data_IF_753907744151
#
_entry.id   IF_753907744151
#
_cell.length_a   1.000
_cell.length_b   1.000
_cell.length_c   1.000
_cell.angle_alpha   90.00
_cell.angle_beta   90.00
_cell.angle_gamma   90.00
#
_symmetry.space_group_name_H-M   'P 1'
#
loop_
_entity.id
_entity.type
_entity.pdbx_description
1 polymer ?
#
# COMPACT_ATOMS: atom_id res chain seq x y z
N UNK A 1 -3.70 -46.54 -0.19
CA UNK A 1 -2.41 -45.77 0.05
C UNK A 1 -2.69 -44.17 -0.23
N UNK A 2 -2.61 -43.38 0.43
CA UNK A 2 -2.84 -42.14 0.38
C UNK A 2 -1.40 -41.20 0.18
N UNK A 3 -1.05 -40.65 -1.29
CA UNK A 3 0.01 -40.46 -1.77
C UNK A 3 -0.45 -38.69 -1.08
N UNK A 4 0.03 -38.24 -0.32
CA UNK A 4 0.77 -36.78 0.47
C UNK A 4 1.58 -35.92 -0.79
N UNK A 5 0.96 -35.26 -1.38
CA UNK A 5 1.76 -34.13 -2.15
C UNK A 5 1.82 -32.82 -1.27
N UNK A 6 2.80 -32.55 -0.60
CA UNK A 6 3.52 -31.53 0.36
C UNK A 6 4.77 -30.92 -0.66
N UNK A 7 4.58 -29.78 -1.08
CA UNK A 7 5.45 -28.87 -1.91
C UNK A 7 6.83 -28.54 -0.60
N UNK A 8 8.38 -28.90 -1.38
CA UNK A 8 9.15 -28.83 -0.57
C UNK A 8 9.61 -27.66 -0.23
N UNK A 9 9.65 -26.65 1.37
CA UNK A 9 9.79 -25.70 1.56
C UNK A 9 11.45 -25.13 1.72
N UNK A 10 12.33 -25.05 0.82
CA UNK A 10 13.55 -25.16 1.02
C UNK A 10 14.01 -23.77 2.24
N UNK A 11 14.35 -23.05 3.12
CA UNK A 11 14.63 -22.49 4.11
C UNK A 11 16.08 -21.81 3.62
N UNK A 12 16.30 -20.93 2.49
CA UNK A 12 17.80 -20.09 2.59
C UNK A 12 18.12 -19.57 3.26
N UNK A 13 19.37 -19.80 4.26
CA UNK A 13 19.89 -18.67 5.39
C UNK A 13 20.31 -17.94 4.81
N UNK A 14 20.01 -16.20 5.13
CA UNK A 14 20.68 -14.96 5.22
C UNK A 14 21.69 -14.96 4.74
N UNK A 15 22.43 -14.69 3.54
CA UNK A 15 23.86 -13.95 3.82
C UNK A 15 24.30 -12.59 4.14
N UNK A 16 24.68 -12.18 5.41
CA UNK A 16 25.36 -10.80 5.78
C UNK A 16 25.78 -10.06 4.44
N UNK A 17 25.59 -9.02 4.14
CA UNK A 17 26.68 -8.38 3.19
C UNK A 17 26.32 -6.80 3.11
N UNK A 18 26.83 -6.30 3.51
CA UNK A 18 26.90 -4.51 4.00
C UNK A 18 27.16 -4.06 2.29
N UNK A 19 26.08 -4.34 1.86
CA UNK A 19 25.69 -3.67 0.17
C UNK A 19 24.48 -3.23 -0.59
N UNK A 20 24.38 -2.15 0.24
CA UNK A 20 23.30 -1.22 -0.79
C UNK A 20 22.03 -2.19 -0.81
N UNK A 21 21.31 -1.70 -0.20
CA UNK A 21 19.86 -1.87 0.45
C UNK A 21 18.80 -2.12 -0.91
N UNK A 22 18.77 -2.08 -1.94
CA UNK A 22 17.95 -2.60 -3.19
C UNK A 22 17.13 -3.47 -2.47
N UNK A 23 15.84 -2.87 -2.33
CA UNK A 23 14.61 -3.74 -1.61
C UNK A 23 13.99 -4.40 -3.47
N UNK A 24 14.60 -5.41 -3.34
CA UNK A 24 14.32 -6.58 -4.14
C UNK A 24 12.86 -6.65 -4.12
N UNK A 25 12.01 -6.31 -4.65
CA UNK A 25 10.33 -6.31 -4.65
C UNK A 25 10.51 -7.40 -5.62
N UNK A 26 10.62 -8.96 -5.55
CA UNK A 26 10.11 -9.94 -6.37
C UNK A 26 9.18 -10.39 -7.58
N UNK A 27 8.16 -9.12 -6.93
CA UNK A 27 6.64 -9.36 -7.47
C UNK A 27 6.16 -8.01 -8.44
N UNK A 28 7.12 -6.70 -8.54
CA UNK A 28 6.83 -5.85 -9.43
C UNK A 28 8.31 -5.19 -10.21
N UNK A 29 8.07 -6.32 -11.72
CA UNK A 29 9.06 -6.14 -12.49
C UNK A 29 9.01 -4.07 -12.39
N UNK A 30 10.21 -3.66 -12.45
CA UNK A 30 11.26 -2.21 -12.40
C UNK A 30 10.99 -2.26 -13.48
N UNK A 31 9.85 -0.67 -14.01
CA UNK A 31 9.74 -0.58 -15.41
C UNK A 31 8.68 -0.61 -16.16
N UNK A 32 7.36 -1.05 -15.57
CA UNK A 32 5.98 -1.03 -16.60
C UNK A 32 5.29 -0.48 -15.60
N UNK A 33 5.03 1.13 -16.10
CA UNK A 33 3.79 1.86 -15.92
C UNK A 33 2.21 0.99 -16.21
N UNK A 34 2.19 0.11 -15.73
CA UNK A 34 1.19 -0.45 -15.99
C UNK A 34 -0.07 0.38 -15.60
N UNK A 35 -1.21 0.94 -16.49
CA UNK A 35 -2.39 1.78 -16.21
C UNK A 35 -3.01 0.31 -15.40
N UNK A 36 -3.87 1.31 -14.31
CA UNK A 36 -5.16 0.94 -13.46
C UNK A 36 -5.72 -0.16 -14.52
N UNK A 37 -6.23 -1.33 -14.58
CA UNK A 37 -7.05 -1.94 -15.41
C UNK A 37 -7.37 -3.07 -14.65
N UNK A 38 -8.92 -3.35 -14.75
CA UNK A 38 -9.50 -4.62 -13.47
C UNK A 38 -10.45 -5.17 -14.58
N UNK A 39 -10.25 -5.70 -15.45
CA UNK A 39 -11.17 -6.30 -16.33
C UNK A 39 -12.52 -7.25 -15.66
N UNK A 40 -11.51 -8.11 -14.95
CA UNK A 40 -12.39 -8.96 -14.03
C UNK A 40 -13.73 -7.94 -12.85
N UNK A 41 -13.22 -6.99 -12.24
CA UNK A 41 -14.18 -6.13 -11.82
C UNK A 41 -14.67 -5.02 -12.26
N UNK A 42 -15.46 -4.75 -13.47
CA UNK A 42 -15.95 -3.34 -13.95
C UNK A 42 -16.70 -2.38 -13.27
N UNK A 43 -16.97 -2.71 -12.00
CA UNK A 43 -17.46 -1.26 -11.13
C UNK A 43 -16.18 -0.67 -10.33
N UNK A 44 -15.40 -1.42 -10.34
CA UNK A 44 -14.08 -0.90 -8.93
C UNK A 44 -13.00 -0.10 -10.73
N UNK A 45 -13.26 -0.83 -11.48
CA UNK A 45 -12.52 -0.17 -13.08
C UNK A 45 -13.38 1.36 -13.07
N UNK A 46 -14.40 1.39 -13.23
CA UNK A 46 -15.69 2.75 -13.65
C UNK A 46 -15.07 3.45 -12.82
N UNK A 47 -14.94 3.02 -11.32
CA UNK A 47 -14.71 4.10 -9.80
C UNK A 47 -13.45 4.35 -10.01
N UNK A 48 -12.35 4.22 -10.62
CA UNK A 48 -11.18 4.10 -10.43
C UNK A 48 -10.68 5.87 -11.70
N UNK A 49 -11.48 5.18 -12.90
CA UNK A 49 -11.42 5.82 -13.78
C UNK A 49 -11.97 7.21 -13.42
N UNK A 50 -13.44 7.43 -12.84
CA UNK A 50 -13.98 8.58 -12.95
C UNK A 50 -12.90 9.12 -11.54
N UNK A 51 -12.30 8.52 -10.46
CA UNK A 51 -11.14 9.40 -9.69
C UNK A 51 -10.14 9.79 -10.77
N UNK A 52 -9.63 9.14 -11.79
CA UNK A 52 -8.27 9.38 -12.78
C UNK A 52 -8.83 10.91 -13.26
N UNK A 53 -9.87 10.72 -13.85
CA UNK A 53 -10.80 12.18 -14.51
C UNK A 53 -11.28 13.18 -13.12
N UNK A 54 -11.58 12.89 -12.17
CA UNK A 54 -11.86 13.80 -11.77
C UNK A 54 -10.31 14.74 -11.18
N UNK A 55 -9.34 13.71 -10.49
CA UNK A 55 -7.64 14.81 -10.60
C UNK A 55 -7.64 15.36 -11.86
N UNK A 56 -7.91 14.82 -12.70
CA UNK A 56 -7.63 15.62 -14.35
C UNK A 56 -8.52 16.80 -14.27
N UNK A 57 -9.84 17.16 -14.12
CA UNK A 57 -10.50 18.37 -13.34
C UNK A 57 -10.11 19.05 -12.14
N UNK A 58 -9.45 18.98 -11.67
CA UNK A 58 -8.74 19.90 -10.76
C UNK A 58 -9.16 19.23 -9.13
N UNK A 59 -10.20 18.55 -9.28
CA UNK A 59 -11.18 17.56 -7.61
C UNK A 59 -10.01 16.47 -7.03
N UNK A 60 -8.82 17.66 -6.94
CA UNK A 60 -7.40 16.62 -5.86
C UNK A 60 -8.17 15.87 -5.01
N UNK A 61 -7.55 14.79 -4.51
CA UNK A 61 -7.75 14.09 -3.30
C UNK A 61 -7.40 15.02 -1.96
N UNK A 62 -8.46 14.92 -1.24
CA UNK A 62 -7.77 15.38 0.25
C UNK A 62 -6.86 14.77 1.64
N UNK A 63 -6.24 15.43 2.18
CA UNK A 63 -5.43 14.87 3.15
C UNK A 63 -6.72 14.95 4.25
N UNK A 64 -6.39 13.19 4.49
CA UNK A 64 -7.40 13.44 6.17
C UNK A 64 -6.45 13.54 7.22
N UNK A 65 -7.40 14.58 8.13
CA UNK A 65 -6.14 15.76 9.03
C UNK A 65 -6.43 14.86 10.12
N UNK A 66 -7.60 13.63 10.43
CA UNK A 66 -7.34 12.75 11.22
C UNK A 66 -7.02 11.36 11.74
N UNK A 67 -5.82 11.08 11.43
CA UNK A 67 -5.34 9.86 11.37
C UNK A 67 -4.12 9.85 11.25
N UNK A 68 -3.44 8.97 10.36
CA UNK A 68 -1.65 8.62 10.05
C UNK A 68 -1.35 9.38 8.84
N UNK A 69 -0.26 10.07 8.98
CA UNK A 69 -0.18 11.52 7.88
C UNK A 69 0.05 11.01 6.00
N UNK A 70 -0.51 9.81 6.02
CA UNK A 70 -0.41 9.11 4.62
C UNK A 70 -2.32 9.02 4.34
N UNK A 71 -3.12 9.38 3.96
CA UNK A 71 -3.97 8.95 4.01
C UNK A 71 -4.75 10.26 3.62
N UNK A 72 -5.86 9.20 2.42
CA UNK A 72 -6.47 11.07 1.52
C UNK A 72 -7.90 10.26 1.11
N UNK A 73 -8.70 11.51 1.07
CA UNK A 73 -10.05 10.86 0.49
C UNK A 73 -10.11 11.32 -1.04
N UNK A 74 -10.11 10.53 -1.84
CA UNK A 74 -10.45 10.63 -3.12
C UNK A 74 -11.78 10.84 -3.53
N UNK A 75 -11.90 11.77 -4.83
CA UNK A 75 -13.19 12.16 -4.89
C UNK A 75 -13.82 11.52 -6.38
N UNK A 76 -14.60 11.44 -6.81
CA UNK A 76 -15.02 11.26 -8.48
C UNK A 76 -15.29 12.74 -8.99
N UNK A 77 -15.64 12.54 -10.16
CA UNK A 77 -15.75 13.80 -11.69
C UNK A 77 -17.24 14.55 -10.83
N UNK A 78 -18.00 14.03 -10.13
CA UNK A 78 -18.91 14.99 -8.85
C UNK A 78 -18.52 15.38 -7.97
N UNK A 79 -17.54 15.79 -7.70
CA UNK A 79 -16.57 16.26 -6.02
C UNK A 79 -17.16 15.01 -5.07
N UNK A 80 -17.68 14.40 -4.94
CA UNK A 80 -18.17 13.56 -4.17
C UNK A 80 -16.80 12.79 -3.48
N UNK A 81 -16.67 12.25 -2.45
CA UNK A 81 -15.67 11.73 -1.52
C UNK A 81 -16.16 9.75 -2.04
N UNK A 82 -15.26 8.92 -2.49
CA UNK A 82 -15.22 7.44 -3.43
C UNK A 82 -14.70 6.84 -2.65
N UNK A 83 -13.63 6.80 -1.68
CA UNK A 83 -12.93 6.06 -1.22
C UNK A 83 -11.79 6.93 -0.56
N UNK A 84 -10.93 5.98 0.04
CA UNK A 84 -9.23 6.28 0.83
C UNK A 84 -8.30 5.72 -0.15
N UNK A 85 -7.37 6.80 -0.18
CA UNK A 85 -5.78 6.64 -0.61
C UNK A 85 -5.30 6.27 0.29
N UNK A 86 -4.36 5.54 -0.10
CA UNK A 86 -3.12 5.63 1.12
C UNK A 86 -1.36 5.22 0.38
N UNK A 87 -0.92 6.22 0.16
CA UNK A 87 0.25 5.77 -0.74
C UNK A 87 1.31 5.12 -0.03
N UNK A 88 2.20 4.21 -0.54
CA UNK A 88 3.37 3.20 -0.13
C UNK A 88 4.31 4.53 0.62
N UNK A 89 4.64 5.02 -0.27
CA UNK A 89 5.87 6.35 -0.03
C UNK A 89 5.28 6.78 1.35
N UNK A 90 4.38 7.02 1.71
CA UNK A 90 3.75 7.97 3.10
C UNK A 90 3.52 7.30 4.15
N UNK A 91 3.71 5.79 3.89
CA UNK A 91 3.54 4.75 5.48
C UNK A 91 4.69 5.30 6.63
N UNK A 92 3.75 4.84 7.84
CA UNK A 92 5.11 5.16 8.28
C UNK A 92 6.12 3.69 7.53
N UNK A 93 7.54 4.37 8.25
CA UNK A 93 8.67 3.42 7.31
C UNK A 93 8.78 3.57 6.26
N UNK A 94 7.96 4.60 5.38
CA UNK A 94 8.31 4.75 3.80
C UNK A 94 9.75 5.64 3.69
N UNK A 95 10.04 6.15 2.67
CA UNK A 95 11.15 7.05 2.48
C UNK A 95 11.10 8.33 2.52
N UNK A 96 10.24 8.84 1.90
CA UNK A 96 9.83 10.45 2.80
C UNK A 96 9.63 10.15 4.79
N UNK A 97 9.50 9.71 5.24
CA UNK A 97 9.25 9.77 6.96
C UNK A 97 10.44 8.85 7.57
N UNK A 98 11.19 9.91 8.24
CA UNK A 98 12.89 10.21 8.20
C UNK A 98 12.87 8.59 9.51
N UNK A 99 13.86 7.96 9.29
CA UNK A 99 14.51 6.91 10.33
C UNK A 99 15.17 7.38 11.70
N UNK A 100 15.28 8.69 11.60
CA UNK A 100 16.20 8.94 13.40
C UNK A 100 15.37 9.09 13.93
N UNK A 101 13.57 9.81 14.24
CA UNK A 101 13.48 9.46 15.25
C UNK A 101 12.84 7.82 15.82
N UNK A 102 13.18 7.22 15.24
CA UNK A 102 13.09 5.50 15.58
C UNK A 102 14.54 4.77 16.37
N UNK A 103 15.53 5.36 15.89
CA UNK A 103 16.81 5.18 16.82
C UNK A 103 16.67 5.81 18.22
N UNK A 104 16.45 7.18 18.42
CA UNK A 104 15.88 7.55 19.64
C UNK A 104 14.70 7.36 20.35
N UNK A 105 13.30 6.32 19.82
CA UNK A 105 12.71 5.98 20.27
C UNK A 105 12.71 4.45 20.56
N UNK A 106 13.88 4.22 20.04
CA UNK A 106 14.13 2.45 20.60
C UNK A 106 15.12 2.24 21.68
N UNK A 107 15.98 3.70 21.75
CA UNK A 107 16.78 3.52 23.24
C UNK A 107 15.93 4.24 24.55
N UNK A 108 14.94 4.65 24.34
CA UNK A 108 13.66 4.99 25.38
C UNK A 108 12.57 4.23 25.98
N UNK A 109 12.10 3.47 24.99
CA UNK A 109 10.92 2.24 25.73
C UNK A 109 11.10 1.37 24.83
N UNK A 110 11.50 0.12 25.33
CA UNK A 110 11.63 -1.76 24.75
C UNK A 110 10.52 -2.08 24.63
N UNK A 111 9.66 -1.77 24.99
CA UNK A 111 8.50 -2.50 25.59
C UNK A 111 7.12 -1.96 24.87
N UNK A 112 7.23 -0.72 24.46
CA UNK A 112 5.87 0.04 23.36
C UNK A 112 5.77 0.04 22.26
N UNK A 113 6.95 0.30 21.53
CA UNK A 113 6.84 0.77 20.28
C UNK A 113 7.65 -0.48 19.08
N UNK A 114 6.75 -0.95 18.81
CA UNK A 114 7.48 -2.45 17.46
C UNK A 114 6.21 -3.42 17.21
N UNK A 115 5.75 -3.33 16.15
CA UNK A 115 5.46 -4.17 15.22
C UNK A 115 6.23 -4.95 14.30
N UNK A 116 7.56 -5.64 15.50
CA UNK A 116 8.55 -6.09 14.64
C UNK A 116 7.83 -7.44 13.78
N UNK A 117 6.94 -7.76 14.13
CA UNK A 117 6.24 -8.83 13.29
C UNK A 117 5.77 -8.32 12.56
N UNK A 118 5.38 -7.38 11.56
CA UNK A 118 5.34 -6.98 10.63
C UNK A 118 6.45 -6.56 9.19
N UNK A 119 5.85 -6.98 8.50
CA UNK A 119 6.91 -6.69 7.03
C UNK A 119 6.79 -4.70 6.68
N UNK A 120 7.64 -4.26 7.09
CA UNK A 120 7.85 -2.98 6.38
C UNK A 120 7.73 -2.56 5.53
N UNK A 121 7.35 -1.45 5.50
CA UNK A 121 6.40 -0.71 3.42
C UNK A 121 5.51 -1.42 2.59
N UNK A 122 4.94 -2.29 3.44
CA UNK A 122 4.13 -3.59 2.75
C UNK A 122 2.28 -3.32 3.67
N UNK A 123 2.08 -1.93 4.08
CA UNK A 123 0.73 -1.89 5.08
C UNK A 123 0.09 -1.86 3.83
N UNK A 124 0.10 -1.05 2.48
CA UNK A 124 -0.70 -1.12 1.44
C UNK A 124 -1.35 -2.60 0.62
N UNK A 125 -0.17 -3.54 0.98
CA UNK A 125 -0.46 -4.93 0.67
C UNK A 125 -1.53 -5.45 1.30
N UNK A 126 -1.06 -5.20 2.96
CA UNK A 126 -2.14 -5.82 3.98
C UNK A 126 -3.30 -5.24 4.08
N UNK A 127 -3.71 -3.98 3.48
CA UNK A 127 -5.00 -3.43 3.03
C UNK A 127 -5.68 -4.11 2.28
N UNK A 128 -4.92 -4.39 0.99
CA UNK A 128 -5.43 -5.20 0.11
C UNK A 128 -5.13 -6.31 -0.10
N UNK A 129 -5.28 -7.17 0.84
CA UNK A 129 -4.94 -8.65 0.99
C UNK A 129 -5.86 -8.27 2.07
N UNK A 130 -6.35 -8.25 3.10
CA UNK A 130 -7.70 -7.74 4.00
C UNK A 130 -8.80 -8.46 3.06
N UNK A 131 -9.26 -6.94 1.94
CA UNK A 131 -10.13 -7.15 1.07
C UNK A 131 -10.17 -8.55 0.24
N UNK A 132 -8.87 -8.80 0.01
CA UNK A 132 -8.71 -9.96 -0.82
C UNK A 132 -9.19 -11.60 0.12
N UNK A 133 -9.33 -11.51 1.62
CA UNK A 133 -9.33 -12.85 2.33
C UNK A 133 -10.81 -12.42 2.52
N UNK A 134 -11.27 -11.17 2.93
CA UNK A 134 -12.98 -11.28 2.86
C UNK A 134 -13.70 -11.65 1.46
N UNK A 135 -13.14 -11.17 0.39
CA UNK A 135 -13.98 -11.94 -0.65
C UNK A 135 -13.69 -13.29 -0.59
N UNK A 136 -12.79 -13.86 -0.24
CA UNK A 136 -12.67 -15.65 -0.67
C UNK A 136 -13.19 -16.16 0.32
N UNK A 137 -13.35 -15.21 1.89
CA UNK A 137 -14.45 -15.70 2.36
C UNK A 137 -16.08 -15.83 2.70
N UNK A 138 -16.47 -14.66 1.91
CA UNK A 138 -17.59 -14.41 1.46
C UNK A 138 -18.05 -13.20 3.14
N UNK A 139 -17.28 -12.81 3.57
CA UNK A 139 -17.53 -12.14 4.89
C UNK A 139 -18.13 -10.28 4.64
N UNK A 140 -17.97 -10.18 3.39
CA UNK A 140 -18.53 -8.57 3.12
C UNK A 140 -18.37 -8.03 4.50
N UNK A 141 -17.49 -7.95 4.97
CA UNK A 141 -17.12 -6.53 5.60
C UNK A 141 -16.62 -5.47 5.94
N UNK A 142 -15.55 -6.12 4.86
CA UNK A 142 -13.99 -5.24 4.65
C UNK A 142 -14.56 -4.49 2.97
N UNK A 143 -14.42 -3.44 2.72
CA UNK A 143 -15.02 -2.41 2.16
C UNK A 143 -13.84 -2.69 0.50
N UNK A 144 -14.32 -2.86 -0.49
CA UNK A 144 -13.44 -3.25 -1.87
C UNK A 144 -12.38 -2.32 -1.61
N UNK A 145 -11.06 -2.80 -1.49
CA UNK A 145 -9.76 -2.33 -1.64
C UNK A 145 -8.97 -3.36 -2.77
N UNK A 146 -8.02 -2.67 -3.47
CA UNK A 146 -7.08 -3.08 -4.40
C UNK A 146 -5.55 -1.79 -4.43
N UNK A 147 -4.85 -2.83 -4.92
CA UNK A 147 -3.93 -1.84 -5.33
C UNK A 147 -3.78 -1.25 -6.79
N UNK A 148 -3.87 0.60 -6.36
CA UNK A 148 -4.05 1.00 -7.62
C UNK A 148 -2.81 2.16 -7.73
N UNK A 149 -2.62 3.10 -8.67
CA UNK A 149 -1.65 4.02 -9.28
C UNK A 149 -2.92 5.10 -8.97
N UNK A 150 -2.27 5.96 -8.43
CA UNK A 150 -2.80 7.35 -8.76
C UNK A 150 -1.90 8.72 -8.71
N UNK A 151 -1.83 9.58 -8.83
CA UNK A 151 -0.87 11.09 -9.56
C UNK A 151 -1.73 12.19 -9.11
N UNK A 152 -1.22 12.57 -8.25
CA UNK A 152 -2.01 14.10 -7.53
C UNK A 152 -1.08 14.87 -7.37
N UNK A 153 -0.92 16.23 -7.43
CA UNK A 153 -0.04 17.22 -6.67
C UNK A 153 -0.27 17.33 -5.19
N UNK A 154 -1.63 17.10 -4.69
CA UNK A 154 -1.77 16.72 -2.97
C UNK A 154 -1.34 15.81 -2.32
N UNK A 155 -0.30 14.87 -3.51
CA UNK A 155 0.37 13.67 -2.63
C UNK A 155 1.60 14.65 -2.14
N UNK A 156 2.23 13.68 -1.15
CA UNK A 156 3.54 14.08 -0.74
C UNK A 156 4.80 13.70 -1.63
N UNK A 157 5.50 15.16 -2.80
CA UNK A 157 6.47 14.37 -3.45
C UNK A 157 7.67 14.71 -2.81
N UNK A 158 9.14 13.84 -3.07
CA UNK A 158 10.44 14.73 -2.44
C UNK A 158 10.36 16.01 -3.26
N UNK A 159 11.10 16.75 -2.48
CA UNK A 159 11.62 18.13 -3.35
C UNK A 159 13.03 18.14 -4.11
N UNK A 160 13.30 18.19 -5.26
CA UNK A 160 13.65 17.92 -5.86
C UNK A 160 14.86 19.10 -5.70
#
# INVERSE_FOLDING_TARGET
MLSSNLPDVAYIPSIDSPGMYREVQPLLSSHDVTPNNFPDDPDFNDLIQQVENAIDQGFFPERISQGSSGSYFVKNTKNKVVGVFKPKDEEPYGRLNPKWTKWMHKLCCPCCFGRSCLIPNQGYLSEAGASLVDQKLGLNIVPKTKIVRLQSETFNYPRI
#
